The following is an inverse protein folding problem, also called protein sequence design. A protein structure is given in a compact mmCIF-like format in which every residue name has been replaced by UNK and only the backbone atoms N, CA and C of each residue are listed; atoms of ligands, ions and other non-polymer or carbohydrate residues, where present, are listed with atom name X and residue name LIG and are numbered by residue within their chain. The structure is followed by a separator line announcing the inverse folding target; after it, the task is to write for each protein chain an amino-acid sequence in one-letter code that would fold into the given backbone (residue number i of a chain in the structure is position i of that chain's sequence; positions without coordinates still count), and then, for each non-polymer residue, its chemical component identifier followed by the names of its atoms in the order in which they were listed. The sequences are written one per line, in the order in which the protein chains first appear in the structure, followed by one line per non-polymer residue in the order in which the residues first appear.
data_IF_535262816571
#
_entry.id   IF_535262816571
#
_cell.length_a   1.000
_cell.length_b   1.000
_cell.length_c   1.000
_cell.angle_alpha   90.00
_cell.angle_beta   90.00
_cell.angle_gamma   90.00
#
_symmetry.space_group_name_H-M   'P 1'
#
loop_
_entity.id
_entity.type
_entity.pdbx_description
1 polymer ?
#
# COMPACT_ATOMS: atom_id res chain seq x y z
N UNK A 1 2.20 -6.21 -15.89
CA UNK A 1 1.10 -6.35 -14.41
C UNK A 1 1.66 -7.18 -13.35
N UNK A 2 2.35 -8.28 -13.43
CA UNK A 2 2.60 -9.14 -12.17
C UNK A 2 3.60 -8.54 -11.17
N UNK A 3 4.61 -7.80 -11.32
CA UNK A 3 5.61 -7.14 -11.16
C UNK A 3 5.18 -6.08 -10.20
N UNK A 4 4.37 -4.88 -10.83
CA UNK A 4 3.68 -3.72 -9.92
C UNK A 4 2.88 -4.73 -8.47
N UNK A 5 2.12 -5.39 -8.95
CA UNK A 5 1.15 -6.27 -7.73
C UNK A 5 2.73 -7.00 -7.05
N UNK A 6 3.33 -7.39 -7.25
CA UNK A 6 4.37 -8.15 -6.27
C UNK A 6 4.87 -6.79 -5.44
N UNK A 7 5.49 -5.62 -6.79
CA UNK A 7 5.86 -4.43 -5.61
C UNK A 7 5.23 -4.04 -4.84
N UNK A 8 3.79 -3.76 -4.90
CA UNK A 8 2.81 -3.42 -3.93
C UNK A 8 2.80 -3.83 -2.45
N UNK A 9 2.86 -5.42 -3.19
CA UNK A 9 2.73 -6.37 -2.07
C UNK A 9 4.25 -6.08 -0.77
N UNK A 10 5.18 -6.02 -1.46
CA UNK A 10 6.44 -5.87 -0.39
C UNK A 10 6.09 -4.33 -0.01
N UNK A 11 5.60 -2.98 -0.88
CA UNK A 11 5.54 -2.05 0.20
C UNK A 11 4.24 -2.57 1.23
N UNK A 12 3.17 -3.02 1.02
CA UNK A 12 2.29 -3.38 2.14
C UNK A 12 3.47 -4.04 3.42
N UNK A 13 4.50 -5.03 3.30
CA UNK A 13 4.92 -5.42 4.25
C UNK A 13 5.69 -4.73 5.00
N UNK A 14 6.16 -3.39 4.50
CA UNK A 14 7.21 -3.16 4.74
C UNK A 14 6.78 -2.10 5.93
N UNK A 15 5.39 -1.39 5.06
CA UNK A 15 4.33 -0.55 6.27
C UNK A 15 4.17 -1.21 7.02
N UNK A 16 3.31 -2.15 7.26
CA UNK A 16 2.81 -3.31 8.55
C UNK A 16 4.15 -3.06 8.97
N UNK A 17 5.19 -3.54 8.86
CA UNK A 17 6.57 -3.82 10.12
C UNK A 17 6.67 -2.49 10.69
N UNK A 18 6.93 -1.74 10.25
CA UNK A 18 6.82 -0.11 10.44
C UNK A 18 5.82 0.52 11.05
N UNK A 19 4.46 0.34 10.97
CA UNK A 19 3.36 0.75 11.97
C UNK A 19 3.47 -0.22 13.01
N UNK A 20 3.73 -1.93 13.06
CA UNK A 20 3.85 -2.38 14.09
C UNK A 20 4.87 -2.23 15.04
N UNK A 21 5.78 -1.81 14.62
CA UNK A 21 7.17 -0.46 15.83
C UNK A 21 6.31 0.40 15.86
N UNK A 22 5.79 1.44 15.45
CA UNK A 22 4.85 2.43 15.49
C UNK A 22 4.03 2.33 16.89
N UNK A 23 3.40 1.69 16.22
CA UNK A 23 2.22 0.76 17.90
C UNK A 23 2.39 0.15 19.41
N UNK A 24 3.02 -0.67 18.94
CA UNK A 24 4.36 -0.99 20.20
C UNK A 24 5.32 -0.04 20.87
N UNK A 25 5.42 1.17 20.39
CA UNK A 25 6.28 2.03 20.79
C UNK A 25 7.79 1.62 20.63
N UNK A 26 8.08 0.94 19.80
CA UNK A 26 9.37 0.25 19.53
C UNK A 26 10.28 1.33 19.09
N UNK A 27 9.65 2.33 18.40
CA UNK A 27 10.21 3.38 17.64
C UNK A 27 8.72 4.62 17.24
N UNK A 28 8.74 5.73 17.93
CA UNK A 28 8.03 6.49 18.16
C UNK A 28 8.21 8.05 17.60
N UNK A 29 9.72 8.27 16.88
CA UNK A 29 10.56 9.05 15.87
C UNK A 29 9.47 9.70 15.28
N UNK A 30 10.26 10.82 15.42
CA UNK A 30 9.87 11.58 13.98
C UNK A 30 10.18 11.04 12.35
N UNK A 31 11.32 10.04 12.76
CA UNK A 31 12.16 9.89 10.95
C UNK A 31 11.23 8.74 10.62
N UNK A 32 10.94 7.88 11.85
CA UNK A 32 10.13 6.12 11.38
C UNK A 32 8.12 6.88 11.52
N UNK A 33 7.49 8.22 11.35
CA UNK A 33 6.42 8.81 10.84
C UNK A 33 6.66 8.93 9.20
N UNK A 34 7.68 10.03 9.17
CA UNK A 34 8.03 10.29 8.30
C UNK A 34 8.51 8.90 6.82
N UNK A 35 8.95 7.75 7.59
CA UNK A 35 9.23 7.19 6.81
C UNK A 35 8.07 6.51 5.99
N UNK A 36 7.24 6.10 7.32
CA UNK A 36 5.86 5.96 7.31
C UNK A 36 4.82 6.82 5.81
N UNK A 37 5.11 8.04 6.45
CA UNK A 37 4.06 8.71 5.28
C UNK A 37 4.53 8.42 3.76
N UNK A 38 6.06 8.22 3.26
CA UNK A 38 6.82 8.14 2.42
C UNK A 38 6.24 7.14 1.85
N UNK A 39 6.34 5.70 2.04
CA UNK A 39 5.63 4.35 2.03
C UNK A 39 4.41 4.80 1.62
N UNK A 40 3.28 4.92 2.27
CA UNK A 40 1.97 5.54 1.78
C UNK A 40 2.34 5.89 0.81
N UNK A 41 2.69 7.04 0.31
CA UNK A 41 3.02 7.79 -0.98
C UNK A 41 3.35 6.85 -1.77
N UNK A 42 4.22 6.42 -1.91
CA UNK A 42 4.58 5.19 -2.41
C UNK A 42 4.08 4.21 -3.21
N UNK A 43 3.09 3.83 -2.02
CA UNK A 43 2.01 2.28 -2.24
C UNK A 43 0.79 3.22 -3.29
N UNK A 44 0.72 4.59 -2.60
CA UNK A 44 -0.60 5.03 -3.72
C UNK A 44 -0.22 5.10 -5.09
N UNK A 45 0.99 5.62 -5.50
CA UNK A 45 1.13 5.49 -6.74
C UNK A 45 1.36 4.51 -7.47
N UNK A 46 2.02 3.29 -6.86
CA UNK A 46 2.31 2.08 -7.15
C UNK A 46 0.88 1.33 -7.50
N UNK A 47 -0.21 1.96 -6.51
CA UNK A 47 -1.90 1.42 -6.91
C UNK A 47 -2.75 2.03 -8.01
N UNK A 48 -2.24 3.00 -7.96
CA UNK A 48 -2.07 4.10 -9.52
C UNK A 48 -1.84 4.09 -10.60
N UNK A 49 -0.35 3.71 -11.15
CA UNK A 49 -0.04 3.07 -12.00
C UNK A 49 0.01 1.49 -12.25
N UNK A 50 -0.80 0.45 -10.88
CA UNK A 50 -1.23 -0.80 -11.32
C UNK A 50 -2.77 -0.65 -11.68
N UNK A 51 -3.54 0.38 -11.34
CA UNK A 51 -4.79 0.45 -12.01
C UNK A 51 -4.82 1.36 -13.64
N UNK A 52 -3.80 1.56 -14.15
CA UNK A 52 -3.80 2.19 -15.54
C UNK A 52 -3.24 0.89 -15.91
N UNK A 53 -2.75 0.16 -16.35
CA UNK A 53 -2.06 -0.91 -16.80
C UNK A 53 -3.68 -1.87 -16.77
N UNK A 54 -4.38 -2.38 -15.42
CA UNK A 54 -5.09 -2.91 -15.50
C UNK A 54 -6.35 -2.60 -16.62
N UNK A 55 -6.46 -1.23 -16.68
CA UNK A 55 -7.78 -0.83 -17.75
C UNK A 55 -7.11 -1.26 -18.87
N UNK A 56 -5.89 -0.79 -19.05
CA UNK A 56 -4.98 -1.47 -20.35
C UNK A 56 -5.27 -3.06 -21.07
N UNK A 57 -5.52 -4.06 -20.15
CA UNK A 57 -5.50 -5.01 -20.34
C UNK A 57 -6.04 -5.21 -21.13
N UNK A 58 -5.82 -6.34 -22.52
CA UNK A 58 -7.05 -6.67 -22.98
C UNK A 58 -7.15 -8.21 -22.68
N UNK A 59 -6.75 -9.01 -22.41
CA UNK A 59 -7.88 -10.37 -21.82
C UNK A 59 -8.06 -10.15 -20.45
N UNK A 60 -9.31 -10.04 -20.83
CA UNK A 60 -10.49 -9.99 -19.48
C UNK A 60 -10.64 -10.70 -18.24
N UNK A 61 -10.23 -11.86 -18.21
CA UNK A 61 -9.84 -12.75 -17.22
C UNK A 61 -8.72 -11.66 -16.40
N UNK A 62 -7.70 -11.79 -17.46
CA UNK A 62 -6.93 -10.92 -16.25
C UNK A 62 -6.83 -9.98 -15.83
N UNK A 63 -7.32 -9.27 -16.67
CA UNK A 63 -8.39 -7.59 -16.41
C UNK A 63 -9.00 -7.62 -15.09
N UNK A 64 -9.84 -8.49 -14.90
CA UNK A 64 -10.69 -8.99 -13.97
C UNK A 64 -10.15 -8.85 -12.84
N UNK A 65 -9.15 -10.30 -12.28
CA UNK A 65 -8.05 -10.05 -11.65
C UNK A 65 -7.33 -9.04 -11.33
N UNK A 66 -7.13 -8.36 -12.22
CA UNK A 66 -6.26 -7.03 -11.87
C UNK A 66 -6.97 -6.11 -11.49
N UNK A 67 -8.09 -5.70 -11.45
CA UNK A 67 -9.01 -4.72 -10.74
C UNK A 67 -9.87 -5.30 -9.16
N UNK A 68 -9.41 -6.97 -9.41
CA UNK A 68 -9.97 -7.25 -7.64
C UNK A 68 -8.46 -7.06 -6.95
N UNK A 69 -7.52 -7.07 -7.72
CA UNK A 69 -5.73 -6.79 -6.91
C UNK A 69 -6.11 -5.18 -6.42
N UNK A 70 -6.11 -4.67 -7.10
CA UNK A 70 -6.59 -2.86 -7.32
C UNK A 70 -7.62 -2.77 -6.11
N UNK A 71 -8.75 -3.35 -6.13
CA UNK A 71 -9.51 -2.80 -5.01
C UNK A 71 -9.33 -3.35 -3.57
N UNK A 72 -8.73 -4.65 -3.80
CA UNK A 72 -7.62 -5.13 -2.54
C UNK A 72 -6.46 -4.37 -1.98
N UNK A 73 -5.89 -3.45 -2.77
CA UNK A 73 -4.91 -2.76 -2.52
C UNK A 73 -4.96 -1.43 -1.96
N UNK A 74 -6.37 -1.00 -2.28
CA UNK A 74 -7.07 0.36 -2.69
C UNK A 74 -7.16 0.29 -0.79
N UNK A 75 -8.18 -0.79 -0.47
CA UNK A 75 -8.69 -1.45 0.88
C UNK A 75 -7.52 -1.37 1.90
N UNK A 76 -6.51 -2.04 1.84
CA UNK A 76 -5.52 -1.98 2.36
C UNK A 76 -4.92 -0.72 2.92
N UNK A 77 -4.17 0.06 1.73
CA UNK A 77 -4.00 1.46 1.71
C UNK A 77 -4.46 1.84 2.88
N UNK A 78 -6.20 2.24 2.56
CA UNK A 78 -6.87 2.81 3.70
C UNK A 78 -6.81 2.68 4.72
N UNK A 79 -7.06 1.64 5.42
CA UNK A 79 -6.79 0.79 6.62
C UNK A 79 -5.52 1.16 6.99
N UNK A 80 -4.18 1.31 5.81
CA UNK A 80 -2.67 1.37 7.15
C UNK A 80 -3.11 3.35 7.16
N UNK A 81 -3.06 3.87 6.37
CA UNK A 81 -4.14 5.43 6.87
C UNK A 81 -4.70 5.84 8.09
N UNK A 82 -5.89 5.24 8.35
CA UNK A 82 -6.55 4.86 9.61
C UNK A 82 -6.04 4.79 10.70
N UNK A 83 -4.80 3.26 10.28
CA UNK A 83 -4.17 2.95 11.87
C UNK A 83 -3.14 4.05 11.86
N UNK A 84 -2.16 4.50 10.53
CA UNK A 84 -1.33 5.53 11.02
C UNK A 84 -1.62 6.86 11.78
N UNK A 85 -3.08 7.99 11.64
CA UNK A 85 -3.64 8.65 11.99
C UNK A 85 -3.78 8.36 13.15
N UNK A 86 -4.51 7.20 13.65
CA UNK A 86 -5.30 6.90 14.69
C UNK A 86 -3.82 6.68 16.01
N UNK A 87 -2.70 6.09 15.73
CA UNK A 87 -1.61 6.13 16.08
C UNK A 87 -0.45 7.33 16.54
N UNK A 88 -1.14 8.31 15.59
CA UNK A 88 -0.35 9.66 15.62
C UNK A 88 -0.98 10.78 16.74
N UNK A 89 -2.24 9.94 17.34
CA UNK A 89 -3.53 10.51 18.15
C UNK A 89 -2.66 10.93 19.88
#
# INVERSE_FOLDING_TARGET
MNNLYKHALKQNQSITQDLEKFENAEDASVGLQGQISASLIALKRTIDDYDNLAKREMILVKQEKAFANVSKLRNEYNEFKKLFERLKQ
#
